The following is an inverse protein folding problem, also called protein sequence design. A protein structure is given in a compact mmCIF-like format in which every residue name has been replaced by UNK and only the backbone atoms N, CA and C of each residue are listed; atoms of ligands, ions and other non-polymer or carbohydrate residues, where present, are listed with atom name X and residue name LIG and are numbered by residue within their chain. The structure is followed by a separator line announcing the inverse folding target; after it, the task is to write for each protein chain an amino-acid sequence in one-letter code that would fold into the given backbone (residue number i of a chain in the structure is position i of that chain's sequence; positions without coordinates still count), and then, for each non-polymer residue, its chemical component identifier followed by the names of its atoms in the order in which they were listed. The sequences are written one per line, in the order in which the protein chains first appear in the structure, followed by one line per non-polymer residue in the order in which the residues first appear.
data_IF_217073679700
#
_entry.id   IF_217073679700
#
_cell.length_a   1.000
_cell.length_b   1.000
_cell.length_c   1.000
_cell.angle_alpha   90.00
_cell.angle_beta   90.00
_cell.angle_gamma   90.00
#
_symmetry.space_group_name_H-M   'P 1'
#
loop_
_entity.id
_entity.type
_entity.pdbx_description
1 polymer ?
#
# COMPACT_ATOMS: atom_id res chain seq x y z
N UNK A 1 -28.88 -43.46 1.79
CA UNK A 1 -28.70 -42.42 0.60
C UNK A 1 -29.22 -41.07 1.39
N UNK A 2 -27.42 -40.73 2.00
CA UNK A 2 -27.27 -39.71 3.00
C UNK A 2 -27.12 -38.51 1.65
N UNK A 3 -27.99 -37.25 1.61
CA UNK A 3 -27.74 -36.13 0.99
C UNK A 3 -27.09 -35.50 1.28
N UNK A 4 -25.19 -35.21 1.36
CA UNK A 4 -24.27 -34.66 1.74
C UNK A 4 -25.07 -32.97 1.21
N UNK A 5 -25.47 -31.94 2.06
CA UNK A 5 -25.86 -30.42 1.51
C UNK A 5 -24.29 -30.02 1.35
N UNK A 6 -24.22 -29.38 -0.04
CA UNK A 6 -23.12 -28.36 -0.13
C UNK A 6 -23.20 -27.06 0.70
N UNK A 7 -22.01 -26.82 1.25
CA UNK A 7 -21.73 -25.62 2.21
C UNK A 7 -22.49 -24.72 1.16
N UNK A 8 -23.14 -23.27 1.52
CA UNK A 8 -23.79 -22.30 1.12
C UNK A 8 -22.69 -20.82 1.20
N UNK A 9 -22.57 -20.51 -0.10
CA UNK A 9 -22.19 -19.68 -0.22
C UNK A 9 -22.81 -18.66 0.97
N UNK A 10 -21.95 -18.20 1.62
CA UNK A 10 -22.12 -16.49 2.55
C UNK A 10 -21.87 -15.19 1.43
N UNK A 11 -22.80 -14.62 1.62
CA UNK A 11 -22.66 -13.66 0.77
C UNK A 11 -21.29 -12.51 1.05
N UNK A 12 -20.36 -12.08 0.44
CA UNK A 12 -19.55 -11.25 0.84
C UNK A 12 -19.50 -9.85 1.15
N UNK A 13 -20.61 -9.94 2.01
CA UNK A 13 -21.42 -8.30 2.36
C UNK A 13 -21.38 -8.52 3.32
N UNK A 14 -19.81 -8.79 4.52
CA UNK A 14 -20.00 -8.45 5.65
C UNK A 14 -20.28 -7.16 6.33
N UNK A 15 -21.27 -6.84 7.12
CA UNK A 15 -22.11 -5.97 7.81
C UNK A 15 -21.03 -4.59 7.85
N UNK A 16 -21.33 -3.49 7.53
CA UNK A 16 -20.45 -2.30 7.60
C UNK A 16 -20.45 -1.70 9.15
N UNK A 17 -19.33 -2.38 9.59
CA UNK A 17 -18.67 -2.49 10.96
C UNK A 17 -18.25 -0.56 11.34
N UNK A 18 -18.49 0.53 10.36
CA UNK A 18 -18.20 1.74 10.54
C UNK A 18 -16.83 2.21 10.58
N UNK A 19 -15.80 1.16 10.74
CA UNK A 19 -14.86 1.39 11.51
C UNK A 19 -13.58 2.19 10.28
N UNK A 20 -14.36 2.23 8.87
CA UNK A 20 -13.09 3.07 7.87
C UNK A 20 -12.26 1.77 7.11
N UNK A 21 -11.99 0.92 7.72
CA UNK A 21 -11.09 0.04 7.06
C UNK A 21 -11.64 -1.54 6.55
N UNK A 22 -11.01 -2.38 5.97
CA UNK A 22 -11.40 -3.86 5.53
C UNK A 22 -9.97 -4.34 5.26
N UNK A 23 -10.01 -5.52 5.61
CA UNK A 23 -8.96 -6.71 4.96
C UNK A 23 -10.07 -7.38 4.22
N UNK A 24 -8.76 -7.88 3.08
CA UNK A 24 -9.32 -8.08 2.06
C UNK A 24 -8.14 -9.51 1.56
N UNK A 25 -8.47 -10.95 0.86
CA UNK A 25 -7.73 -11.68 0.53
C UNK A 25 -7.50 -12.18 -1.14
N UNK A 26 -8.42 -10.95 -1.81
CA UNK A 26 -8.32 -11.58 -3.35
C UNK A 26 -8.11 -9.82 -3.82
N UNK A 27 -7.54 -10.24 -5.27
CA UNK A 27 -7.51 -9.49 -6.00
C UNK A 27 -8.85 -8.67 -6.37
N UNK A 28 -9.61 -9.29 -6.52
CA UNK A 28 -11.51 -9.04 -6.72
C UNK A 28 -11.97 -8.41 -6.00
N UNK A 29 -11.52 -8.51 -4.81
CA UNK A 29 -12.18 -7.48 -3.54
C UNK A 29 -11.50 -6.11 -3.56
N UNK A 30 -10.21 -5.99 -4.68
CA UNK A 30 -10.17 -4.40 -4.33
C UNK A 30 -10.83 -3.30 -4.42
N UNK A 31 -11.87 -3.55 -5.35
CA UNK A 31 -12.93 -2.68 -5.94
C UNK A 31 -13.52 -2.37 -4.61
N UNK A 32 -13.71 -2.95 -3.59
CA UNK A 32 -14.48 -2.47 -1.91
C UNK A 32 -13.98 -1.13 -1.90
N UNK A 33 -12.26 -0.55 -2.29
CA UNK A 33 -12.33 0.94 -2.14
C UNK A 33 -13.27 1.97 -2.26
N UNK A 34 -13.71 1.32 -3.24
CA UNK A 34 -14.64 2.39 -4.22
C UNK A 34 -16.38 2.53 -3.21
N UNK A 35 -16.54 1.88 -2.22
CA UNK A 35 -17.57 1.66 -1.81
C UNK A 35 -17.39 2.78 -0.20
N UNK A 36 -18.70 3.58 0.15
CA UNK A 36 -18.74 4.27 0.80
C UNK A 36 -18.19 3.71 2.32
N UNK A 37 -17.46 4.49 3.13
CA UNK A 37 -16.73 4.12 4.67
C UNK A 37 -15.98 2.84 4.55
N UNK A 38 -15.19 2.79 3.61
CA UNK A 38 -13.89 1.89 3.15
C UNK A 38 -13.16 3.12 2.46
N UNK A 39 -11.97 3.72 3.79
CA UNK A 39 -11.37 4.63 3.68
C UNK A 39 -10.07 3.74 3.72
N UNK A 40 -9.79 3.09 4.32
CA UNK A 40 -8.47 1.53 3.96
C UNK A 40 -8.94 0.42 3.53
N UNK A 41 -8.00 -0.33 2.20
CA UNK A 41 -8.28 -1.87 1.88
C UNK A 41 -6.56 -2.33 2.14
N UNK A 42 -7.14 -3.22 2.84
CA UNK A 42 -5.60 -3.88 3.49
C UNK A 42 -5.80 -5.52 2.15
N UNK A 43 -5.15 -5.43 1.57
CA UNK A 43 -4.67 -6.64 0.77
C UNK A 43 -3.83 -7.54 1.70
N UNK A 44 -4.01 -9.05 3.04
CA UNK A 44 -3.56 -9.27 3.07
C UNK A 44 -2.77 -10.51 2.46
N UNK A 45 -1.51 -10.97 2.26
CA UNK A 45 -0.93 -11.50 1.30
C UNK A 45 0.29 -12.20 2.00
N UNK A 46 0.69 -13.53 1.53
CA UNK A 46 2.26 -14.09 2.37
C UNK A 46 2.79 -13.57 1.70
N UNK A 47 4.36 -13.06 1.57
CA UNK A 47 5.55 -12.60 1.28
C UNK A 47 6.15 -13.47 0.21
N UNK A 48 6.16 -13.07 -1.10
CA UNK A 48 6.43 -14.04 -2.24
C UNK A 48 8.13 -14.48 -1.37
N UNK A 49 8.42 -16.12 -1.58
CA UNK A 49 9.37 -16.51 -0.90
C UNK A 49 10.73 -16.04 -1.30
N UNK A 50 11.29 -16.12 -2.47
CA UNK A 50 12.17 -15.69 -3.00
C UNK A 50 12.81 -14.12 -3.12
N UNK A 51 11.93 -13.22 -3.13
CA UNK A 51 11.54 -12.39 -3.54
C UNK A 51 11.89 -11.26 -2.45
N UNK A 52 11.22 -12.23 -0.99
CA UNK A 52 11.21 -11.43 0.13
C UNK A 52 12.60 -11.81 0.72
N UNK A 53 13.27 -12.95 0.53
CA UNK A 53 14.34 -13.26 1.25
C UNK A 53 15.71 -13.07 0.26
N UNK A 54 14.98 -12.14 -1.03
CA UNK A 54 16.47 -11.57 -1.24
C UNK A 54 16.64 -10.17 -0.98
N UNK A 55 15.08 -9.29 -1.35
CA UNK A 55 14.60 -8.11 -0.71
C UNK A 55 15.92 -7.93 0.45
N UNK A 56 15.46 -8.93 1.44
CA UNK A 56 15.64 -8.68 2.97
C UNK A 56 17.19 -8.83 2.90
N UNK A 57 17.82 -9.53 2.25
CA UNK A 57 19.36 -9.76 2.27
C UNK A 57 19.71 -8.32 1.32
N UNK A 58 19.14 -7.54 0.92
CA UNK A 58 20.13 -6.37 0.23
C UNK A 58 19.89 -5.23 0.88
N UNK A 59 20.85 -4.27 1.03
CA UNK A 59 21.34 -2.98 1.32
C UNK A 59 20.20 -2.13 1.05
N UNK A 60 19.99 -0.67 1.27
CA UNK A 60 18.96 0.50 1.14
C UNK A 60 19.48 1.23 -0.33
N UNK A 61 20.60 1.32 -0.27
CA UNK A 61 21.57 1.58 -1.93
C UNK A 61 21.89 0.46 -2.57
N UNK A 62 21.17 -0.34 -3.01
CA UNK A 62 21.51 -1.85 -3.27
C UNK A 62 19.71 -2.12 -4.26
N UNK A 63 18.86 -0.82 -3.40
CA UNK A 63 17.11 -0.58 -4.31
C UNK A 63 17.26 0.26 -5.38
N UNK A 64 16.44 0.19 -6.40
CA UNK A 64 15.90 1.25 -7.08
C UNK A 64 15.64 2.51 -6.30
N UNK A 65 15.34 3.15 -7.03
CA UNK A 65 14.65 4.56 -6.27
C UNK A 65 14.09 5.08 -7.81
N UNK A 66 13.33 6.32 -7.68
CA UNK A 66 12.43 6.83 -8.26
C UNK A 66 11.40 7.52 -8.63
N UNK A 67 10.85 8.21 -8.76
CA UNK A 67 9.60 8.83 -9.26
C UNK A 67 9.42 9.51 -10.43
N UNK A 68 7.96 8.92 -11.37
CA UNK A 68 7.94 9.06 -11.91
C UNK A 68 6.45 8.57 -12.46
N UNK A 69 5.69 8.86 -13.70
CA UNK A 69 4.11 9.09 -13.89
C UNK A 69 4.34 8.14 -15.15
N UNK A 70 3.71 6.69 -15.35
CA UNK A 70 3.37 5.60 -16.36
C UNK A 70 2.24 5.58 -16.60
N UNK A 71 2.09 5.30 -18.16
CA UNK A 71 0.96 4.29 -18.52
C UNK A 71 0.57 2.65 -18.18
N UNK A 72 -0.45 1.87 -17.96
CA UNK A 72 -0.63 0.49 -18.09
C UNK A 72 0.00 -0.32 -18.79
N UNK A 73 0.42 0.58 -20.48
CA UNK A 73 0.61 0.26 -21.22
C UNK A 73 2.30 0.30 -21.48
N UNK A 74 2.63 1.22 -20.83
CA UNK A 74 4.17 1.26 -20.66
C UNK A 74 4.68 0.95 -19.02
N UNK A 75 3.87 0.50 -17.99
CA UNK A 75 4.66 0.62 -17.03
C UNK A 75 5.74 -0.03 -16.45
N UNK A 76 5.25 -1.43 -17.59
CA UNK A 76 6.46 -3.03 -17.76
C UNK A 76 8.13 -2.27 -17.85
N UNK A 77 8.09 -1.59 -18.90
CA UNK A 77 9.03 -0.60 -19.46
C UNK A 77 10.09 -0.20 -18.74
N UNK A 78 9.17 1.07 -18.19
CA UNK A 78 9.45 1.86 -16.89
C UNK A 78 10.05 1.65 -15.74
N UNK A 79 9.28 0.58 -15.69
CA UNK A 79 10.03 0.11 -14.17
C UNK A 79 11.29 -0.99 -14.70
N UNK A 80 11.16 -1.53 -15.76
CA UNK A 80 11.98 -2.22 -15.78
C UNK A 80 13.69 -1.27 -16.16
N UNK A 81 13.45 -0.09 -16.41
CA UNK A 81 14.01 0.89 -16.63
C UNK A 81 14.92 1.10 -15.28
N UNK A 82 14.25 1.32 -14.07
CA UNK A 82 14.81 1.55 -13.05
C UNK A 82 15.21 0.51 -12.14
N UNK A 83 15.22 -0.38 -12.45
CA UNK A 83 15.77 -2.31 -12.23
C UNK A 83 17.22 -1.89 -12.74
N UNK A 84 17.33 -1.53 -13.92
CA UNK A 84 18.63 -1.40 -14.48
C UNK A 84 19.33 -0.52 -14.50
N UNK A 85 18.84 1.02 -13.68
CA UNK A 85 20.19 1.27 -12.79
C UNK A 85 20.69 0.79 -12.13
N UNK A 86 20.27 -0.31 -11.39
CA UNK A 86 20.90 -0.94 -10.07
C UNK A 86 22.12 -2.33 -10.50
N UNK A 87 23.19 -2.37 -10.68
CA UNK A 87 23.66 -3.16 -10.91
C UNK A 87 24.24 -4.16 -10.23
N UNK A 88 24.04 -4.56 -8.84
CA UNK A 88 23.72 -5.30 -7.86
C UNK A 88 22.39 -6.39 -8.12
N UNK A 89 20.90 -6.24 -9.07
CA UNK A 89 19.87 -6.98 -9.96
C UNK A 89 20.67 -7.48 -10.23
N UNK A 90 20.46 -9.12 -10.33
CA UNK A 90 20.87 -9.67 -11.29
C UNK A 90 19.72 -10.22 -12.35
N UNK A 91 19.82 -10.66 -13.38
CA UNK A 91 18.79 -10.61 -14.64
C UNK A 91 17.34 -11.59 -14.23
N UNK A 92 17.96 -12.68 -13.43
CA UNK A 92 16.62 -13.59 -13.08
C UNK A 92 16.11 -13.01 -11.73
N UNK A 93 16.30 -12.09 -10.82
CA UNK A 93 16.04 -11.55 -9.86
C UNK A 93 15.04 -10.09 -10.00
N UNK A 94 15.80 -9.52 -11.06
CA UNK A 94 14.99 -8.05 -12.06
C UNK A 94 13.66 -9.03 -12.63
N UNK A 95 13.65 -9.95 -13.12
CA UNK A 95 12.09 -10.90 -14.02
C UNK A 95 11.20 -10.66 -12.49
N UNK A 96 11.96 -11.11 -11.88
CA UNK A 96 10.57 -11.92 -10.62
C UNK A 96 10.17 -11.04 -10.21
N UNK A 97 10.86 -9.62 -9.70
CA UNK A 97 10.70 -8.40 -9.04
C UNK A 97 9.98 -7.75 -10.10
N UNK A 98 10.27 -7.68 -11.86
CA UNK A 98 9.39 -6.77 -12.58
C UNK A 98 8.04 -6.50 -12.48
N UNK A 99 7.82 -8.75 -12.47
CA UNK A 99 6.04 -9.37 -12.54
C UNK A 99 5.67 -8.69 -11.30
N UNK A 100 6.28 -8.62 -10.63
CA UNK A 100 5.90 -8.29 -8.82
C UNK A 100 4.73 -6.97 -8.89
N UNK A 101 6.15 -5.70 -9.70
CA UNK A 101 5.54 -4.68 -9.73
C UNK A 101 4.59 -3.96 -10.44
N UNK A 102 5.11 -4.95 -11.95
CA UNK A 102 3.88 -4.55 -13.09
C UNK A 102 2.70 -5.26 -12.95
N UNK A 103 2.46 -6.67 -11.81
CA UNK A 103 1.37 -6.71 -11.55
C UNK A 103 0.10 -6.34 -11.08
N UNK A 104 0.98 -6.05 -9.29
CA UNK A 104 0.51 -4.67 -8.84
C UNK A 104 -0.48 -3.28 -9.27
N UNK A 105 0.70 -2.99 -10.47
CA UNK A 105 0.30 -1.43 -11.19
C UNK A 105 -0.40 -1.80 -11.76
N UNK A 106 -1.00 -2.64 -12.84
CA UNK A 106 -1.62 -3.60 -13.79
C UNK A 106 -3.11 -3.14 -13.14
N UNK A 107 -3.09 -4.10 -11.56
CA UNK A 107 -4.26 -4.36 -11.09
C UNK A 107 -4.99 -2.95 -10.96
N UNK A 108 -3.90 -2.12 -9.90
CA UNK A 108 -4.11 -0.51 -9.23
C UNK A 108 -4.75 0.00 -10.41
N UNK A 109 -4.36 0.19 -12.09
CA UNK A 109 -4.81 0.57 -12.32
C UNK A 109 -6.02 0.43 -13.07
N UNK A 110 -6.39 -0.83 -12.81
CA UNK A 110 -7.30 -1.23 -13.55
C UNK A 110 -8.55 -1.23 -12.30
N UNK A 111 -8.29 -1.24 -11.39
CA UNK A 111 -9.21 -0.68 -10.17
C UNK A 111 -9.90 0.62 -10.02
N UNK A 112 -8.42 1.57 -10.48
CA UNK A 112 -8.69 2.87 -10.41
C UNK A 112 -9.30 3.40 -11.75
N UNK A 113 -9.59 2.76 -12.83
CA UNK A 113 -9.90 3.19 -13.92
C UNK A 113 -9.43 4.25 -14.41
N UNK A 114 -7.70 4.25 -14.09
CA UNK A 114 -6.50 5.18 -14.35
C UNK A 114 -6.17 4.92 -16.13
N UNK A 115 -6.08 6.01 -16.58
CA UNK A 115 -4.75 6.25 -17.68
C UNK A 115 -3.74 6.31 -17.30
N UNK A 116 -3.35 7.06 -16.32
CA UNK A 116 -1.79 7.07 -15.76
C UNK A 116 -1.84 6.69 -14.73
N UNK A 117 -0.75 6.64 -14.29
CA UNK A 117 -0.45 5.77 -12.46
C UNK A 117 0.91 6.78 -11.97
N UNK A 118 0.95 7.62 -10.97
CA UNK A 118 2.49 7.89 -10.43
C UNK A 118 3.01 6.64 -9.61
N UNK A 119 4.27 6.76 -9.78
CA UNK A 119 4.88 5.51 -9.19
C UNK A 119 5.84 6.14 -8.31
N UNK A 120 6.42 5.52 -7.38
CA UNK A 120 7.46 5.92 -6.49
C UNK A 120 7.79 4.66 -5.85
N UNK A 121 9.44 4.26 -6.22
CA UNK A 121 10.07 3.86 -5.07
C UNK A 121 11.27 4.44 -4.24
N UNK A 122 10.26 4.12 -2.94
CA UNK A 122 10.93 5.17 -2.26
C UNK A 122 11.93 4.15 -1.02
N UNK A 123 13.35 4.82 -0.94
CA UNK A 123 14.33 4.27 0.05
C UNK A 123 14.47 5.87 0.92
N UNK A 124 13.82 5.05 2.22
CA UNK A 124 13.53 5.79 3.65
C UNK A 124 14.22 5.72 4.36
N UNK A 125 15.58 7.16 4.74
CA UNK A 125 16.47 6.17 5.91
C UNK A 125 16.04 7.52 6.93
N UNK A 126 14.89 8.57 6.96
CA UNK A 126 14.50 9.67 7.88
C UNK A 126 13.00 9.52 7.87
N UNK A 127 12.37 9.81 8.47
CA UNK A 127 11.41 10.10 8.84
C UNK A 127 10.68 10.67 7.35
N UNK A 128 10.02 9.80 6.70
CA UNK A 128 8.68 10.77 5.66
C UNK A 128 7.56 11.44 6.47
N UNK A 129 6.58 11.41 5.86
CA UNK A 129 5.36 12.13 6.33
C UNK A 129 5.33 11.87 7.63
N UNK A 130 5.55 12.37 9.13
CA UNK A 130 5.53 12.07 10.53
C UNK A 130 4.13 12.02 10.94
N UNK A 131 3.31 12.97 9.91
CA UNK A 131 1.95 13.32 10.87
C UNK A 131 0.96 12.43 10.60
N UNK A 132 0.40 11.95 10.76
CA UNK A 132 -0.93 11.13 10.48
C UNK A 132 -1.75 12.29 9.52
N UNK A 133 -2.45 11.33 8.45
CA UNK A 133 -2.72 12.31 7.41
C UNK A 133 -3.12 11.27 6.39
N UNK A 134 -4.20 12.51 5.62
CA UNK A 134 -5.22 11.54 4.78
C UNK A 134 -4.41 12.71 2.94
N UNK A 135 -4.05 11.59 2.19
CA UNK A 135 -3.27 12.27 0.73
C UNK A 135 -4.55 12.85 0.16
N UNK A 136 -3.90 13.98 -0.24
CA UNK A 136 -4.16 15.06 -1.32
C UNK A 136 -4.74 14.17 -2.78
N UNK A 137 -4.91 13.17 -2.91
CA UNK A 137 -4.68 11.74 -4.25
C UNK A 137 -6.11 11.63 -4.22
N UNK A 138 -6.68 10.81 -5.20
CA UNK A 138 -7.94 10.11 -4.98
C UNK A 138 -7.82 8.67 -3.67
N UNK A 139 -6.77 7.50 -4.85
CA UNK A 139 -6.13 6.51 -3.92
C UNK A 139 -4.71 6.66 -4.27
N UNK A 140 -4.25 6.21 -2.68
CA UNK A 140 -3.02 5.78 -2.96
C UNK A 140 -2.54 3.55 -2.65
N UNK A 141 -2.00 3.25 -3.47
CA UNK A 141 -1.21 2.22 -2.69
C UNK A 141 -0.07 2.34 -2.26
N UNK A 142 -0.12 1.62 -1.23
CA UNK A 142 1.77 1.09 -0.35
C UNK A 142 1.61 -0.03 -0.31
N UNK A 143 3.10 -0.91 -0.58
CA UNK A 143 3.24 -1.60 -0.09
C UNK A 143 4.96 -1.64 0.37
N UNK A 144 5.20 -1.81 2.06
CA UNK A 144 6.18 -2.08 2.24
C UNK A 144 6.66 -3.27 2.07
N UNK A 145 8.29 -3.21 1.80
CA UNK A 145 8.75 -4.43 1.14
C UNK A 145 10.03 -4.73 1.71
N UNK A 146 10.68 -4.04 2.96
CA UNK A 146 11.91 -3.62 3.36
C UNK A 146 11.82 -2.42 4.66
N UNK A 147 11.72 -3.06 5.70
CA UNK A 147 11.94 -2.47 7.15
C UNK A 147 10.55 -2.02 7.72
N UNK A 148 10.40 -0.81 8.44
CA UNK A 148 9.00 -0.70 9.30
C UNK A 148 7.90 -0.08 8.19
N UNK A 149 6.93 -0.60 8.53
CA UNK A 149 5.67 -0.64 7.59
C UNK A 149 4.76 0.52 7.76
N UNK A 150 4.15 0.86 7.12
CA UNK A 150 3.19 2.42 7.12
C UNK A 150 2.42 2.01 8.69
N UNK A 151 1.98 2.96 9.04
CA UNK A 151 1.16 2.93 10.24
C UNK A 151 -0.22 4.26 9.85
N UNK A 152 -1.20 3.39 10.47
CA UNK A 152 -2.36 4.19 10.38
C UNK A 152 -3.21 4.30 11.53
N UNK A 153 -4.36 5.28 11.50
CA UNK A 153 -5.08 5.43 13.28
C UNK A 153 -6.73 5.55 12.11
N UNK A 154 -7.57 5.13 13.19
CA UNK A 154 -9.12 5.34 12.93
C UNK A 154 -9.00 6.72 13.23
N UNK A 155 -10.17 7.71 12.83
CA UNK A 155 -10.59 8.66 13.20
C UNK A 155 -11.03 8.74 14.88
N UNK A 156 -11.17 7.78 15.36
CA UNK A 156 -11.81 7.81 16.62
C UNK A 156 -10.98 7.69 17.33
N UNK A 157 -9.63 7.00 17.18
CA UNK A 157 -8.53 7.13 18.10
C UNK A 157 -7.23 8.45 18.03
N UNK A 158 -7.83 9.36 17.12
CA UNK A 158 -6.82 10.88 17.06
C UNK A 158 -7.88 11.92 17.10
N UNK A 159 -7.72 12.59 18.39
CA UNK A 159 -8.18 13.96 18.74
C UNK A 159 -7.22 15.22 17.91
N UNK A 160 -7.48 16.27 17.14
CA UNK A 160 -6.73 17.59 16.40
C UNK A 160 -7.67 18.38 17.27
N UNK A 161 -6.99 18.75 18.73
CA UNK A 161 -7.23 20.39 18.69
C UNK A 161 -6.80 21.63 18.08
N UNK A 162 -7.68 22.36 18.52
CA UNK A 162 -7.02 23.83 17.76
C UNK A 162 -5.54 24.16 17.56
N UNK A 163 -4.81 23.76 18.30
CA UNK A 163 -3.30 24.08 18.68
C UNK A 163 -2.41 22.80 17.52
N UNK A 164 -2.94 21.91 16.44
CA UNK A 164 -2.87 21.47 15.98
C UNK A 164 -1.69 20.20 16.32
N UNK A 165 -1.54 20.02 17.53
CA UNK A 165 -0.70 18.75 17.71
C UNK A 165 -1.79 17.59 18.31
N UNK A 166 -1.98 16.19 17.39
CA UNK A 166 -2.33 15.78 17.50
C UNK A 166 -2.20 14.82 18.20
N UNK A 167 -3.31 14.14 19.36
CA UNK A 167 -3.14 13.27 19.89
C UNK A 167 -3.73 12.01 19.92
N UNK A 168 -3.14 10.92 20.24
CA UNK A 168 -3.84 9.75 20.18
C UNK A 168 -2.86 8.60 21.32
N UNK A 169 -3.35 7.52 21.56
CA UNK A 169 -2.37 6.51 22.46
C UNK A 169 -1.55 6.06 21.28
N UNK A 170 -0.01 5.13 21.72
CA UNK A 170 0.64 4.38 20.18
C UNK A 170 0.40 3.14 20.46
N UNK A 171 -0.62 2.93 21.28
CA UNK A 171 -1.19 1.40 21.81
C UNK A 171 -2.34 1.22 20.40
N UNK A 172 -2.87 2.14 19.89
CA UNK A 172 -4.29 2.52 19.16
C UNK A 172 -3.35 2.27 17.41
N UNK A 173 -1.99 2.81 17.37
CA UNK A 173 -1.36 2.72 16.02
C UNK A 173 -1.56 1.20 15.63
N UNK A 174 -1.55 1.20 14.26
CA UNK A 174 -1.82 -0.02 13.79
C UNK A 174 -1.23 0.05 12.38
N UNK A 175 -0.51 -1.07 11.36
CA UNK A 175 0.31 -1.14 10.66
C UNK A 175 -0.07 -2.05 9.75
N UNK A 176 0.06 -1.41 8.34
CA UNK A 176 -0.04 -1.89 7.24
C UNK A 176 1.32 -3.25 7.51
N UNK A 177 0.16 -4.47 7.36
CA UNK A 177 1.48 -5.59 7.42
C UNK A 177 2.56 -5.67 6.48
N UNK A 178 4.15 -5.75 6.04
CA UNK A 178 4.98 -5.93 5.46
C UNK A 178 4.09 -6.92 4.20
N UNK A 179 4.83 -6.49 3.21
CA UNK A 179 4.33 -7.37 1.78
C UNK A 179 3.00 -6.89 1.30
N UNK A 180 1.83 -7.06 2.20
CA UNK A 180 0.71 -6.44 2.66
C UNK A 180 0.05 -5.28 1.71
N UNK A 181 -1.06 -5.17 0.57
CA UNK A 181 -0.82 -3.93 0.12
C UNK A 181 -1.67 -2.80 1.07
N UNK A 182 -1.37 -2.16 1.04
CA UNK A 182 -2.77 -0.98 1.83
C UNK A 182 -3.30 -0.25 0.94
N UNK A 183 -4.98 -0.01 0.28
CA UNK A 183 -5.04 1.26 -0.51
C UNK A 183 -5.82 2.31 0.38
N UNK A 184 -5.12 3.60 0.10
CA UNK A 184 -5.40 4.34 1.08
C UNK A 184 -6.46 5.88 0.41
N UNK A 185 -7.36 5.47 0.60
CA UNK A 185 -8.58 6.62 0.06
C UNK A 185 -8.34 7.74 0.23
N UNK A 186 -7.75 9.01 -0.51
CA UNK A 186 -7.54 10.60 -0.21
C UNK A 186 -8.49 11.33 -0.18
N UNK A 187 -8.44 12.51 -0.29
CA UNK A 187 -9.24 13.72 -0.07
C UNK A 187 -10.33 13.99 -1.46
N UNK A 188 -9.38 13.63 -2.58
CA UNK A 188 -10.30 13.59 -3.63
C UNK A 188 -10.71 12.57 -4.14
N UNK A 189 -10.95 11.73 -3.43
CA UNK A 189 -12.33 10.41 -3.84
C UNK A 189 -13.44 10.71 -3.04
N UNK A 190 -14.49 10.65 -4.21
CA UNK A 190 -15.80 11.46 -4.13
C UNK A 190 -16.84 10.71 -2.73
N UNK A 191 -16.23 9.21 -2.65
CA UNK A 191 -16.61 8.41 -1.57
C UNK A 191 -16.10 8.82 0.07
N UNK A 192 -15.38 9.25 -0.09
CA UNK A 192 -14.06 9.37 1.56
C UNK A 192 -14.37 10.26 2.47
N UNK A 193 -14.53 9.39 3.52
CA UNK A 193 -14.82 9.23 4.91
C UNK A 193 -14.55 9.93 6.00
N UNK A 194 -13.12 10.49 5.96
CA UNK A 194 -12.14 10.59 7.04
C UNK A 194 -12.16 10.14 8.00
N UNK A 195 -11.87 9.03 7.64
CA UNK A 195 -12.27 7.87 8.79
C UNK A 195 -10.47 7.08 8.86
N UNK A 196 -9.64 7.07 8.07
CA UNK A 196 -8.08 6.76 8.55
C UNK A 196 -7.01 7.66 8.16
N UNK A 197 -6.67 7.71 9.11
CA UNK A 197 -4.94 8.64 9.19
C UNK A 197 -4.21 7.76 8.85
N UNK A 198 -2.93 8.00 7.93
CA UNK A 198 -1.96 7.16 7.97
C UNK A 198 -0.65 8.13 7.83
N UNK A 199 0.54 7.53 8.50
CA UNK A 199 2.06 7.95 8.47
C UNK A 199 2.85 7.49 7.66
N UNK A 200 4.77 7.70 7.59
CA UNK A 200 5.33 6.65 7.60
C UNK A 200 5.88 6.73 9.41
N UNK A 201 6.26 5.55 9.62
CA UNK A 201 6.69 4.87 11.02
C UNK A 201 8.09 6.50 11.35
N UNK A 202 8.13 6.83 12.23
CA UNK A 202 9.26 7.05 12.78
C UNK A 202 10.55 6.15 13.14
N UNK A 203 11.75 6.88 12.00
CA UNK A 203 12.73 6.19 11.79
C UNK A 203 14.26 6.69 11.76
N UNK A 204 13.87 7.82 11.82
CA UNK A 204 15.23 8.82 11.59
C UNK A 204 16.29 8.25 12.73
N UNK A 205 15.78 8.87 14.20
CA UNK A 205 16.29 8.42 15.20
C UNK A 205 16.87 7.22 15.41
N UNK A 206 16.02 5.88 15.08
CA UNK A 206 16.53 4.69 14.95
C UNK A 206 17.87 3.59 14.33
N UNK A 207 17.90 4.53 13.44
CA UNK A 207 19.35 4.09 12.48
C UNK A 207 18.51 2.92 11.92
N UNK A 208 17.33 3.21 11.47
CA UNK A 208 16.66 2.11 10.67
C UNK A 208 15.96 2.52 9.28
N UNK A 209 15.87 1.88 8.41
CA UNK A 209 15.60 2.10 6.83
C UNK A 209 14.59 1.07 6.15
N UNK A 210 13.79 1.66 5.12
CA UNK A 210 13.21 1.03 4.98
C UNK A 210 12.56 1.53 3.37
N UNK A 211 11.92 0.58 2.24
CA UNK A 211 11.57 0.53 1.19
C UNK A 211 10.30 0.11 0.72
N UNK A 212 9.93 1.25 0.15
CA UNK A 212 8.16 1.18 0.11
C UNK A 212 7.65 1.27 -1.49
N UNK A 213 7.36 0.66 -1.80
CA UNK A 213 6.46 0.84 -3.19
C UNK A 213 5.11 1.57 -3.39
N UNK A 214 5.09 2.92 -3.57
CA UNK A 214 3.38 3.80 -4.25
C UNK A 214 3.17 3.76 -5.54
N UNK A 215 1.42 3.75 -5.52
CA UNK A 215 1.01 3.99 -6.85
C UNK A 215 0.07 5.02 -5.85
N UNK A 216 0.13 6.08 -7.05
CA UNK A 216 -0.76 7.38 -6.87
C UNK A 216 -1.43 7.41 -7.97
N UNK A 217 -2.88 7.31 -7.67
CA UNK A 217 -4.13 7.69 -8.75
C UNK A 217 -4.77 9.00 -8.32
N UNK A 218 -4.54 10.30 -9.05
CA UNK A 218 -4.55 11.63 -8.53
C UNK A 218 -6.33 12.10 -9.21
N UNK A 219 -6.65 11.22 -10.43
CA UNK A 219 -7.74 11.88 -11.56
C UNK A 219 -7.93 13.00 -11.40
#
# INVERSE_FOLDING_TARGET
MMLQTEPKKESLVSAMDGTGWRICHSLEEWELIHQEGVDLLIWKRPAPGLLATRLESMSLEDLPRGRFTTTPQQARADLAARLDEVDSICPTFKELWLEELDALLQHFARVMGALSVGVRLDQLTTDGCSRFHIDNTTVRMLCTYKGPSSQWLSSDNIYRPRDRRDRFNEEDIQHIPRWSVGLLKGHRHPTHTNKIYHRSPPIAQQGLSRFVFCLDHEG
#
